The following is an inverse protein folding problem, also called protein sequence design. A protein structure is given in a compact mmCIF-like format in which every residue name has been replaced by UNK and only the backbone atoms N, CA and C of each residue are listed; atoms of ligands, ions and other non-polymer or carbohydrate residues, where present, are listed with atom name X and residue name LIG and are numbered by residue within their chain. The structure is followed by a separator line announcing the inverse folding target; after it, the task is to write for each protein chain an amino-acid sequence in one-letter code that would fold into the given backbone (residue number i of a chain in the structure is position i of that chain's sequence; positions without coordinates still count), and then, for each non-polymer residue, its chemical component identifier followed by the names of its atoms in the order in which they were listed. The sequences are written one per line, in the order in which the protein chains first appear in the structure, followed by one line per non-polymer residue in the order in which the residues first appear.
data_IF_963478868593
#
_entry.id   IF_963478868593
#
_cell.length_a   1.000
_cell.length_b   1.000
_cell.length_c   1.000
_cell.angle_alpha   90.00
_cell.angle_beta   90.00
_cell.angle_gamma   90.00
#
_symmetry.space_group_name_H-M   'P 1'
#
loop_
_entity.id
_entity.type
_entity.pdbx_description
1 polymer ?
#
# COMPACT_ATOMS: atom_id res chain seq x y z
N UNK A 1 35.47 -13.10 12.96
CA UNK A 1 34.31 -11.78 12.91
C UNK A 1 33.43 -12.67 11.88
N UNK A 2 32.21 -13.21 12.18
CA UNK A 2 30.90 -12.96 10.86
C UNK A 2 30.88 -12.18 10.29
N UNK A 3 30.97 -12.02 9.26
CA UNK A 3 30.64 -10.85 7.88
C UNK A 3 29.32 -10.65 7.94
N UNK A 4 28.74 -9.32 8.13
CA UNK A 4 28.00 -8.94 7.84
C UNK A 4 27.70 -8.53 6.61
N UNK A 5 26.30 -9.20 5.85
CA UNK A 5 25.77 -9.41 4.46
C UNK A 5 24.63 -8.22 4.97
N UNK A 6 23.83 -7.46 3.60
CA UNK A 6 22.88 -6.96 2.87
C UNK A 6 22.30 -7.92 2.30
N UNK A 7 20.89 -7.84 2.83
CA UNK A 7 19.48 -8.43 2.39
C UNK A 7 18.32 -7.51 2.40
N UNK A 8 17.45 -8.32 1.44
CA UNK A 8 15.77 -8.19 1.44
C UNK A 8 15.09 -9.20 2.60
N UNK A 9 14.33 -8.29 3.29
CA UNK A 9 13.41 -9.41 3.88
C UNK A 9 12.07 -9.72 2.74
N UNK A 10 12.64 -11.15 2.54
CA UNK A 10 11.17 -11.44 1.76
C UNK A 10 10.06 -11.99 1.88
N UNK A 11 10.24 -12.42 3.01
CA UNK A 11 8.87 -13.06 4.05
C UNK A 11 9.22 -13.13 5.20
N UNK A 12 7.82 -12.74 6.13
CA UNK A 12 7.93 -12.28 7.39
C UNK A 12 7.16 -13.46 8.31
N UNK A 13 7.75 -14.02 9.46
CA UNK A 13 7.10 -15.12 9.53
C UNK A 13 7.09 -15.27 11.74
N UNK A 14 6.63 -15.76 12.34
CA UNK A 14 6.20 -15.92 13.51
C UNK A 14 7.30 -15.74 14.27
N UNK A 15 8.53 -16.63 13.53
CA UNK A 15 9.85 -16.62 14.63
C UNK A 15 11.09 -16.57 14.14
N UNK A 16 10.79 -16.78 12.44
CA UNK A 16 11.83 -16.38 11.46
C UNK A 16 11.51 -15.16 10.24
N UNK A 17 12.26 -15.16 9.80
CA UNK A 17 12.30 -13.62 8.63
C UNK A 17 12.80 -14.72 7.30
N UNK A 18 12.35 -14.95 6.29
CA UNK A 18 13.10 -15.53 5.09
C UNK A 18 14.08 -13.99 4.67
N UNK A 19 15.57 -13.83 4.25
CA UNK A 19 15.89 -12.52 3.60
C UNK A 19 16.92 -13.71 2.76
N UNK A 20 16.77 -12.65 1.31
CA UNK A 20 17.65 -13.07 0.62
C UNK A 20 18.36 -11.97 0.38
N UNK A 21 19.52 -12.87 0.48
CA UNK A 21 20.95 -12.08 -0.14
C UNK A 21 21.08 -10.62 -0.71
N UNK A 22 22.06 -9.74 -0.92
CA UNK A 22 21.81 -9.34 -2.10
C UNK A 22 22.73 -9.67 -3.32
N UNK A 23 22.64 -10.21 -4.93
CA UNK A 23 23.31 -10.44 -5.60
C UNK A 23 23.02 -11.64 -5.61
N UNK A 24 22.26 -12.38 -5.11
CA UNK A 24 21.18 -13.59 -4.83
C UNK A 24 20.58 -13.97 -6.02
N UNK A 25 20.30 -14.70 -6.52
CA UNK A 25 19.16 -15.09 -8.08
C UNK A 25 17.43 -14.97 -7.23
N UNK A 26 16.46 -13.88 -7.11
CA UNK A 26 15.64 -13.83 -6.42
C UNK A 26 14.53 -15.42 -6.81
N UNK A 27 14.78 -15.86 -8.24
CA UNK A 27 14.29 -16.98 -8.52
C UNK A 27 14.15 -18.31 -7.59
N UNK A 28 15.66 -18.26 -6.99
CA UNK A 28 16.40 -19.47 -6.54
C UNK A 28 16.13 -19.48 -4.75
N UNK A 29 14.48 -20.74 -4.47
CA UNK A 29 14.36 -20.71 -3.08
C UNK A 29 15.27 -20.93 -1.93
N UNK A 30 16.41 -21.71 -2.57
CA UNK A 30 17.58 -21.99 -2.11
C UNK A 30 19.07 -20.84 -1.84
N UNK A 31 18.71 -20.03 -2.09
CA UNK A 31 19.21 -18.90 -1.79
C UNK A 31 18.75 -18.04 -0.49
N UNK A 32 17.71 -18.34 -0.06
CA UNK A 32 16.86 -17.58 1.38
C UNK A 32 17.70 -18.07 1.90
N UNK A 33 17.95 -17.07 3.29
CA UNK A 33 18.41 -17.27 4.77
C UNK A 33 17.45 -16.78 5.71
N UNK A 34 17.25 -18.45 6.73
CA UNK A 34 16.04 -18.11 7.46
C UNK A 34 16.85 -17.61 8.57
N UNK A 35 16.25 -16.37 9.25
CA UNK A 35 16.98 -15.46 10.10
C UNK A 35 16.16 -15.19 11.04
N UNK A 36 16.77 -15.37 12.19
CA UNK A 36 16.07 -14.17 13.47
C UNK A 36 15.87 -13.50 14.01
N UNK A 37 15.74 -12.38 14.66
CA UNK A 37 15.65 -10.85 14.67
C UNK A 37 16.69 -10.74 16.20
N UNK A 38 17.68 -10.60 16.66
CA UNK A 38 18.44 -9.98 17.49
C UNK A 38 17.61 -9.45 18.72
N UNK A 39 17.63 -9.74 19.91
CA UNK A 39 16.99 -9.32 20.98
C UNK A 39 16.82 -7.99 21.27
N UNK A 40 18.00 -7.47 20.61
CA UNK A 40 18.47 -5.77 21.12
C UNK A 40 17.30 -4.76 20.07
N UNK A 41 17.42 -5.45 18.81
CA UNK A 41 15.84 -4.75 17.90
C UNK A 41 15.10 -4.85 18.05
N UNK A 42 14.71 -6.24 19.22
CA UNK A 42 13.01 -6.13 19.69
C UNK A 42 12.76 -4.95 20.64
N UNK A 43 14.10 -4.74 21.57
CA UNK A 43 13.91 -3.95 22.54
C UNK A 43 14.19 -2.32 22.27
N UNK A 44 14.74 -1.72 21.49
CA UNK A 44 14.71 -0.73 20.80
C UNK A 44 13.54 0.06 20.01
N UNK A 45 12.48 -0.63 19.47
CA UNK A 45 11.50 -0.33 19.13
C UNK A 45 9.84 -0.48 19.74
N UNK A 46 9.71 0.15 20.74
CA UNK A 46 8.62 -0.22 21.69
C UNK A 46 7.59 -0.11 20.91
N UNK A 47 7.22 1.05 20.26
CA UNK A 47 5.79 1.73 19.58
C UNK A 47 5.62 0.96 18.34
N UNK A 48 6.26 -0.26 17.75
CA UNK A 48 6.05 -1.38 16.71
C UNK A 48 5.98 -2.54 17.44
N UNK A 49 4.96 -3.29 16.86
CA UNK A 49 4.53 -4.63 17.28
C UNK A 49 5.52 -5.45 16.64
N UNK A 50 5.56 -5.18 15.47
CA UNK A 50 6.96 -5.97 14.65
C UNK A 50 8.33 -5.06 14.02
N UNK A 51 9.15 -5.56 14.72
CA UNK A 51 10.97 -4.86 14.19
C UNK A 51 11.14 -4.73 12.46
N UNK A 52 10.80 -5.81 12.43
CA UNK A 52 10.82 -6.52 10.92
C UNK A 52 10.05 -6.55 9.86
N UNK A 53 10.01 -6.26 8.81
CA UNK A 53 8.45 -6.63 8.02
C UNK A 53 8.95 -7.24 6.41
N UNK A 54 8.24 -7.45 5.59
CA UNK A 54 8.43 -7.51 4.36
C UNK A 54 8.90 -6.13 3.48
N UNK A 55 10.05 -6.23 2.64
CA UNK A 55 10.43 -4.95 2.39
C UNK A 55 12.14 -4.36 3.04
N UNK A 56 12.01 -4.91 4.20
CA UNK A 56 12.90 -4.11 5.17
C UNK A 56 14.22 -4.83 4.20
N UNK A 57 15.35 -3.61 4.38
CA UNK A 57 16.86 -3.78 3.73
C UNK A 57 17.43 -4.42 5.27
N UNK A 58 18.25 -4.97 5.61
CA UNK A 58 18.71 -5.50 6.54
C UNK A 58 20.10 -5.64 6.60
N UNK A 59 21.23 -5.68 7.44
CA UNK A 59 22.72 -6.47 7.94
C UNK A 59 22.24 -7.48 8.47
N UNK A 60 22.52 -8.43 8.09
CA UNK A 60 22.33 -9.65 8.65
C UNK A 60 24.04 -10.86 8.94
N UNK A 61 24.06 -11.59 9.99
CA UNK A 61 25.28 -12.78 9.27
C UNK A 61 24.79 -13.85 9.23
N UNK A 62 25.40 -14.47 8.48
CA UNK A 62 24.87 -16.39 8.22
C UNK A 62 25.53 -17.39 8.82
N UNK A 63 25.05 -17.60 9.42
CA UNK A 63 25.90 -19.12 10.39
C UNK A 63 26.64 -20.41 9.43
N UNK A 64 26.98 -21.19 9.56
CA UNK A 64 27.61 -22.06 9.47
C UNK A 64 27.67 -23.32 9.40
N UNK A 65 26.87 -24.05 8.54
CA UNK A 65 26.33 -24.92 8.84
C UNK A 65 25.05 -25.39 7.40
N UNK A 66 24.29 -26.86 7.41
CA UNK A 66 23.78 -27.21 6.29
C UNK A 66 22.60 -26.92 6.11
N UNK A 67 21.57 -26.13 6.90
CA UNK A 67 20.84 -25.22 6.98
C UNK A 67 21.06 -23.44 7.08
N UNK A 68 21.13 -23.53 5.84
CA UNK A 68 21.41 -21.79 5.72
C UNK A 68 20.36 -20.84 7.13
N UNK A 69 20.84 -20.57 8.25
CA UNK A 69 20.33 -20.28 8.94
C UNK A 69 21.24 -18.45 8.84
N UNK A 70 20.74 -17.32 10.14
CA UNK A 70 21.27 -16.11 10.12
C UNK A 70 20.35 -15.73 11.41
N UNK A 71 21.44 -14.46 11.67
CA UNK A 71 20.78 -13.79 12.75
C UNK A 71 20.28 -12.00 11.60
N UNK A 72 19.38 -11.30 11.78
CA UNK A 72 19.33 -10.10 11.54
C UNK A 72 19.81 -9.00 12.68
N UNK A 73 21.00 -8.49 12.51
CA UNK A 73 21.83 -7.63 13.36
C UNK A 73 21.34 -6.46 13.21
N UNK A 74 20.74 -5.91 12.27
CA UNK A 74 20.30 -4.10 11.73
C UNK A 74 19.29 -4.43 10.87
N UNK A 75 18.39 -3.22 11.05
CA UNK A 75 17.28 -2.86 10.11
C UNK A 75 18.15 -1.98 9.21
N UNK A 76 18.13 -1.48 8.29
CA UNK A 76 18.88 -0.40 7.78
C UNK A 76 17.07 0.68 7.53
N UNK A 77 17.25 1.66 7.37
CA UNK A 77 16.23 3.01 7.37
C UNK A 77 15.43 2.83 6.20
N UNK A 78 14.56 2.73 6.66
CA UNK A 78 13.26 2.95 5.41
C UNK A 78 12.92 4.19 4.78
N UNK A 79 12.72 3.98 3.28
CA UNK A 79 11.94 5.14 2.39
C UNK A 79 10.94 5.55 2.83
N UNK A 80 10.19 4.34 3.26
CA UNK A 80 8.84 4.70 3.46
C UNK A 80 8.16 3.40 4.17
N UNK A 81 6.80 3.37 4.23
CA UNK A 81 6.38 2.48 5.12
C UNK A 81 4.98 2.24 5.15
N UNK A 82 4.09 1.12 4.45
CA UNK A 82 2.55 1.36 5.13
C UNK A 82 2.59 0.58 6.21
N UNK A 83 1.63 1.47 6.99
CA UNK A 83 0.91 1.15 8.43
C UNK A 83 -0.33 0.91 8.67
N UNK A 84 -0.88 0.15 9.65
CA UNK A 84 -2.24 0.30 9.51
C UNK A 84 -2.26 0.29 11.66
N UNK A 85 -3.18 0.50 11.87
CA UNK A 85 -3.60 0.53 13.47
C UNK A 85 -3.82 -1.04 13.58
N UNK A 86 -3.38 -1.32 14.89
CA UNK A 86 -3.61 -2.70 15.60
C UNK A 86 -4.79 -2.78 15.90
N UNK A 87 -5.67 -3.86 15.86
CA UNK A 87 -6.41 -4.02 16.51
C UNK A 87 -6.06 -4.48 17.86
N UNK A 88 -5.90 -3.56 19.05
CA UNK A 88 -5.52 -3.97 20.36
C UNK A 88 -6.49 -4.16 20.87
N UNK A 89 -6.86 -4.97 22.03
CA UNK A 89 -8.05 -5.71 22.82
C UNK A 89 -7.99 -4.67 24.05
N UNK A 90 -7.61 -3.02 24.27
CA UNK A 90 -7.15 -2.05 25.71
C UNK A 90 -7.35 -1.07 24.79
N UNK A 91 -7.69 -0.17 26.13
CA UNK A 91 -7.95 1.28 25.49
C UNK A 91 -7.42 2.10 25.81
N UNK A 92 -5.79 1.92 25.58
CA UNK A 92 -4.74 2.74 25.63
C UNK A 92 -3.59 2.70 24.78
N UNK A 93 -3.15 3.76 23.82
CA UNK A 93 -2.98 3.54 22.36
C UNK A 93 -2.77 2.58 21.60
N UNK A 94 -3.57 3.05 20.16
CA UNK A 94 -3.68 2.25 19.15
C UNK A 94 -2.07 2.06 18.92
N UNK A 95 -1.43 1.39 18.59
CA UNK A 95 0.29 1.26 18.36
C UNK A 95 -0.02 0.96 17.08
N UNK A 96 0.99 1.64 16.10
CA UNK A 96 1.56 1.33 14.21
C UNK A 96 2.21 -0.07 14.32
N UNK A 97 1.15 -0.88 13.32
CA UNK A 97 1.76 -1.61 13.17
C UNK A 97 2.40 -1.53 10.99
N UNK A 98 3.39 -1.82 11.34
CA UNK A 98 4.36 -1.52 10.16
C UNK A 98 3.81 -3.23 9.41
N UNK A 99 3.52 -2.51 8.16
CA UNK A 99 2.70 -4.25 7.09
C UNK A 99 3.63 -4.26 5.99
N UNK A 100 4.86 -3.46 5.49
CA UNK A 100 5.40 -3.42 4.26
C UNK A 100 6.03 -1.93 4.47
N UNK A 101 7.48 -2.28 4.04
CA UNK A 101 8.63 -1.47 3.89
C UNK A 101 8.70 -0.99 2.68
N UNK A 102 9.52 0.14 2.24
CA UNK A 102 10.29 0.44 1.01
C UNK A 102 9.79 -0.12 -0.30
N UNK A 103 8.43 0.42 -0.31
CA UNK A 103 7.92 0.43 -1.33
C UNK A 103 7.91 1.24 -2.61
N UNK A 104 8.33 0.89 -3.69
CA UNK A 104 8.35 1.86 -5.12
C UNK A 104 7.27 2.42 -5.43
N UNK A 105 5.91 1.76 -5.67
CA UNK A 105 4.70 2.33 -5.61
C UNK A 105 3.75 1.19 -4.86
N UNK A 106 2.89 2.37 -4.73
CA UNK A 106 1.11 1.55 -4.49
C UNK A 106 0.15 1.28 -5.68
N UNK A 107 -0.21 0.20 -6.21
CA UNK A 107 -1.16 0.14 -7.35
C UNK A 107 -2.81 0.44 -7.04
N UNK A 108 -3.16 1.25 -6.87
CA UNK A 108 -5.15 1.16 -6.44
C UNK A 108 -5.46 0.67 -7.87
N UNK A 109 -6.05 -0.28 -7.29
CA UNK A 109 -7.21 -0.68 -8.36
C UNK A 109 -8.77 -0.76 -8.45
N UNK A 110 -9.08 0.05 -9.14
CA UNK A 110 -10.55 0.08 -9.51
C UNK A 110 -10.91 -0.53 -11.13
N UNK A 111 -12.43 -0.99 -10.42
CA UNK A 111 -13.01 -1.64 -11.58
C UNK A 111 -14.15 -0.31 -12.20
N UNK A 112 -14.25 -0.41 -13.70
CA UNK A 112 -14.50 0.09 -14.47
C UNK A 112 -16.45 -0.57 -14.64
N UNK A 113 -16.75 -1.23 -14.13
CA UNK A 113 -17.85 -1.63 -14.35
C UNK A 113 -18.19 -2.83 -13.26
N UNK A 114 -17.76 -3.82 -12.79
CA UNK A 114 -18.61 -4.85 -11.67
C UNK A 114 -17.15 -5.04 -11.20
N UNK A 115 -16.90 -4.80 -9.46
CA UNK A 115 -17.90 -3.88 -8.80
C UNK A 115 -17.74 -2.77 -9.52
N UNK A 116 -18.87 -1.77 -9.15
CA UNK A 116 -19.17 -0.26 -9.72
C UNK A 116 -17.89 0.44 -9.56
N UNK A 117 -17.40 1.54 -9.76
CA UNK A 117 -16.65 2.50 -9.62
C UNK A 117 -16.68 3.31 -7.99
N UNK A 118 -15.83 3.15 -7.61
CA UNK A 118 -15.95 3.53 -5.69
C UNK A 118 -14.73 5.28 -6.05
N UNK A 119 -14.93 6.07 -6.87
CA UNK A 119 -14.11 7.14 -6.70
C UNK A 119 -13.63 7.62 -5.16
N UNK A 120 -14.37 7.43 -4.16
CA UNK A 120 -14.05 7.65 -2.43
C UNK A 120 -13.27 6.88 -2.04
N UNK A 121 -13.40 5.55 -2.30
CA UNK A 121 -12.30 4.61 -2.11
C UNK A 121 -10.76 4.73 -2.50
N UNK A 122 -10.90 5.24 -4.06
CA UNK A 122 -9.88 5.84 -4.71
C UNK A 122 -8.65 6.85 -4.18
N UNK A 123 -9.90 7.88 -3.54
CA UNK A 123 -9.16 9.22 -3.22
C UNK A 123 -8.41 9.23 -2.37
N UNK A 124 -9.82 8.11 -1.24
CA UNK A 124 -9.29 7.47 0.40
C UNK A 124 -7.85 7.13 0.32
N UNK A 125 -7.46 6.47 -0.79
CA UNK A 125 -6.24 5.56 -0.38
C UNK A 125 -5.30 6.44 -1.17
N UNK A 126 -5.33 7.12 -2.12
CA UNK A 126 -4.11 8.32 -2.83
C UNK A 126 -4.15 9.30 -1.35
N UNK A 127 -4.85 9.95 -0.75
CA UNK A 127 -4.69 10.83 0.27
C UNK A 127 -3.75 10.14 1.25
N UNK A 128 -4.34 8.67 1.63
CA UNK A 128 -2.89 7.69 2.58
C UNK A 128 -2.00 7.77 2.68
N UNK A 129 -2.23 7.27 0.85
CA UNK A 129 -0.31 7.41 -0.08
C UNK A 129 0.63 8.59 0.04
N UNK A 130 -0.29 9.58 0.02
CA UNK A 130 0.77 10.91 0.02
C UNK A 130 1.11 11.17 1.87
N UNK A 131 -0.17 10.87 2.05
CA UNK A 131 0.38 11.36 3.96
C UNK A 131 1.51 10.22 4.09
N UNK A 132 1.36 9.17 4.09
CA UNK A 132 2.52 8.25 4.53
C UNK A 132 3.87 8.32 3.42
N UNK A 133 4.08 9.16 2.68
CA UNK A 133 5.38 9.22 1.51
C UNK A 133 5.52 8.21 0.64
N UNK A 134 4.03 7.61 0.03
CA UNK A 134 4.27 6.28 -0.67
C UNK A 134 3.86 7.33 -1.93
N UNK A 135 4.66 6.87 -3.07
CA UNK A 135 4.40 6.58 -4.55
C UNK A 135 3.18 5.97 -4.92
N UNK A 136 1.84 6.34 -5.20
CA UNK A 136 0.96 5.64 -5.84
C UNK A 136 0.88 6.01 -7.42
N UNK A 137 -0.31 4.69 -7.92
CA UNK A 137 -0.53 5.32 -9.15
C UNK A 137 -2.45 4.35 -9.32
N UNK A 138 -2.55 4.64 -10.35
CA UNK A 138 -4.14 3.95 -10.58
C UNK A 138 -4.13 2.95 -11.97
N UNK A 139 -5.40 1.56 -11.31
CA UNK A 139 -5.16 0.20 -12.63
C UNK A 139 -6.82 0.74 -12.50
N UNK A 140 -6.86 1.35 -13.88
CA UNK A 140 -8.73 1.32 -14.45
C UNK A 140 -9.07 0.05 -15.36
N UNK A 141 -9.57 -1.33 -14.18
CA UNK A 141 -9.30 -2.07 -14.46
C UNK A 141 -10.88 -2.76 -15.33
N UNK A 142 -10.67 -3.90 -15.83
CA UNK A 142 -12.26 -4.10 -16.89
C UNK A 142 -12.72 -3.14 -17.77
N UNK A 143 -11.89 -2.86 -18.52
CA UNK A 143 -12.31 -1.87 -20.06
C UNK A 143 -12.73 -3.01 -20.97
N UNK A 144 -12.68 -3.44 -20.68
CA UNK A 144 -13.50 -4.85 -21.40
C UNK A 144 -14.89 -5.55 -21.59
N UNK A 145 -15.64 -4.65 -20.31
CA UNK A 145 -17.10 -4.64 -19.63
C UNK A 145 -18.15 -4.24 -20.96
N UNK A 146 -18.82 -4.92 -21.07
CA UNK A 146 -20.03 -3.83 -22.29
C UNK A 146 -20.51 -2.84 -21.54
N UNK A 147 -20.27 -2.70 -20.05
CA UNK A 147 -20.90 -1.54 -19.22
C UNK A 147 -20.25 -0.97 -19.04
N UNK A 148 -18.73 -1.21 -19.37
CA UNK A 148 -17.74 -0.32 -17.80
C UNK A 148 -17.76 1.15 -18.52
N UNK A 149 -17.44 1.93 -17.46
CA UNK A 149 -17.65 3.43 -17.69
C UNK A 149 -16.27 3.78 -18.51
N UNK A 150 -16.65 4.42 -18.97
CA UNK A 150 -15.75 5.28 -20.31
C UNK A 150 -14.16 5.80 -19.29
N UNK A 151 -13.13 5.59 -19.65
CA UNK A 151 -11.92 5.57 -18.57
C UNK A 151 -11.52 6.87 -18.88
N UNK A 152 -11.43 7.63 -20.10
CA UNK A 152 -10.37 8.51 -20.61
C UNK A 152 -10.57 9.97 -19.27
N UNK A 153 -11.80 9.98 -18.90
CA UNK A 153 -12.55 11.32 -17.99
C UNK A 153 -11.61 11.37 -16.52
N UNK A 154 -11.61 9.95 -16.07
CA UNK A 154 -11.07 9.33 -14.67
C UNK A 154 -9.63 9.57 -15.13
N UNK A 155 -9.22 9.17 -16.02
CA UNK A 155 -7.54 9.26 -16.22
C UNK A 155 -7.05 10.36 -16.57
N UNK A 156 -7.75 11.33 -17.26
CA UNK A 156 -7.56 12.98 -17.69
C UNK A 156 -7.18 13.47 -15.71
N UNK A 157 -8.35 13.38 -15.12
CA UNK A 157 -8.05 13.61 -13.76
C UNK A 157 -7.14 13.03 -12.47
N UNK A 158 -6.78 12.17 -12.99
CA UNK A 158 -5.82 11.90 -11.71
C UNK A 158 -4.27 11.51 -12.24
N UNK A 159 -3.94 11.82 -13.84
CA UNK A 159 -2.98 12.54 -14.29
C UNK A 159 -2.45 13.44 -14.60
N UNK A 160 -3.50 14.56 -14.06
CA UNK A 160 -3.30 16.00 -14.09
C UNK A 160 -2.94 16.28 -12.44
N UNK A 161 -2.67 15.29 -11.74
CA UNK A 161 -2.29 15.24 -10.30
C UNK A 161 -0.73 14.62 -9.93
N UNK A 162 -0.30 14.06 -11.31
CA UNK A 162 0.73 13.88 -11.68
C UNK A 162 0.69 11.82 -10.66
N UNK A 163 -0.63 11.44 -10.89
CA UNK A 163 -1.00 10.27 -10.68
C UNK A 163 -0.82 9.01 -11.66
N UNK A 164 -0.33 8.42 -11.67
CA UNK A 164 -0.02 7.83 -13.24
C UNK A 164 -1.21 6.78 -13.26
N UNK A 165 -1.58 6.62 -14.48
CA UNK A 165 -2.84 5.82 -14.73
C UNK A 165 -3.05 4.50 -15.62
N UNK A 166 -3.21 3.64 -15.49
CA UNK A 166 -3.43 2.25 -16.56
C UNK A 166 -4.55 2.24 -16.35
N UNK A 167 -4.98 1.85 -17.43
CA UNK A 167 -6.48 1.50 -18.29
C UNK A 167 -6.04 -0.12 -18.45
N UNK A 168 -6.64 -1.21 -17.88
CA UNK A 168 -6.28 -2.66 -18.42
C UNK A 168 -7.45 -3.76 -18.22
N UNK A 169 -7.33 -4.26 -18.84
CA UNK A 169 -8.24 -5.72 -18.54
C UNK A 169 -7.20 -6.76 -18.58
N UNK A 170 -7.29 -7.47 -17.70
CA UNK A 170 -6.70 -9.12 -17.38
C UNK A 170 -7.16 -9.96 -18.30
N UNK A 171 -8.22 -9.61 -18.62
CA UNK A 171 -8.90 -10.84 -19.31
C UNK A 171 -8.47 -10.80 -21.51
N UNK A 172 -8.21 -9.45 -21.37
CA UNK A 172 -7.79 -9.32 -22.74
C UNK A 172 -6.67 -9.25 -23.10
N UNK A 173 -5.54 -8.65 -21.86
CA UNK A 173 -4.39 -8.56 -22.07
C UNK A 173 -4.19 -7.06 -22.29
N UNK A 174 -5.37 -6.20 -22.04
CA UNK A 174 -5.50 -4.90 -22.88
C UNK A 174 -4.52 -3.67 -21.61
N UNK A 175 -3.76 -3.14 -22.32
CA UNK A 175 -2.89 -2.50 -21.23
C UNK A 175 -1.61 -2.86 -20.25
N UNK A 176 -1.63 -3.91 -20.55
CA UNK A 176 -0.47 -4.81 -19.48
C UNK A 176 0.59 -4.52 -19.52
N UNK A 177 1.12 -4.14 -20.74
CA UNK A 177 2.58 -3.93 -21.07
C UNK A 177 3.05 -2.85 -20.63
N UNK A 178 2.34 -1.68 -20.88
CA UNK A 178 2.74 -0.79 -19.97
C UNK A 178 2.72 -0.57 -18.24
N UNK A 179 1.72 -1.30 -17.79
CA UNK A 179 1.83 -1.61 -16.08
C UNK A 179 3.42 -2.66 -16.17
N UNK A 180 3.10 -3.38 -16.66
CA UNK A 180 4.55 -4.64 -16.85
C UNK A 180 5.98 -3.91 -16.74
N UNK A 181 6.14 -2.60 -17.45
CA UNK A 181 7.17 -1.88 -17.63
C UNK A 181 7.65 -0.99 -15.88
N UNK A 182 6.36 -0.57 -15.76
CA UNK A 182 6.60 0.08 -14.36
C UNK A 182 6.39 -0.64 -13.30
N UNK A 183 6.22 -2.16 -13.52
CA UNK A 183 6.93 -2.98 -12.34
C UNK A 183 8.02 -3.25 -12.22
N UNK A 184 8.81 -3.42 -13.69
CA UNK A 184 10.61 -3.87 -13.95
C UNK A 184 11.26 -3.27 -12.59
N UNK A 185 11.89 -3.94 -11.58
CA UNK A 185 12.90 -4.22 -10.96
C UNK A 185 12.79 -3.38 -9.51
N UNK A 186 11.23 -3.32 -8.96
CA UNK A 186 10.80 -2.31 -8.63
C UNK A 186 10.04 -3.78 -7.27
N UNK A 187 9.52 -2.99 -5.82
CA UNK A 187 8.64 -3.55 -4.92
C UNK A 187 7.65 -2.75 -5.18
N UNK A 188 6.03 -3.57 -5.35
CA UNK A 188 5.33 -3.17 -5.75
C UNK A 188 4.37 -3.62 -4.56
N UNK A 189 2.85 -2.91 -4.28
CA UNK A 189 1.29 -3.53 -3.61
C UNK A 189 0.24 -3.28 -4.62
N UNK A 190 -0.30 -4.21 -4.66
CA UNK A 190 -2.07 -3.97 -5.14
C UNK A 190 -3.23 -4.04 -4.26
N UNK A 191 -3.25 -2.58 -4.01
CA UNK A 191 -4.77 -2.17 -3.06
C UNK A 191 -6.24 -1.99 -4.05
N UNK A 192 -7.25 -2.27 -3.74
CA UNK A 192 -8.43 -2.78 -4.15
C UNK A 192 -9.86 -3.19 -3.63
N UNK A 193 -10.78 -2.69 -3.61
CA UNK A 193 -11.75 -3.73 -3.02
C UNK A 193 -11.80 -5.19 -3.61
N UNK A 194 -12.80 -6.19 -3.17
CA UNK A 194 -13.05 -7.42 -3.48
C UNK A 194 -13.73 -7.58 -4.67
N UNK A 195 -13.34 -8.55 -5.67
CA UNK A 195 -14.02 -8.45 -7.22
C UNK A 195 -13.36 -7.42 -8.12
N UNK A 196 -12.40 -6.23 -7.70
CA UNK A 196 -12.06 -5.64 -9.07
C UNK A 196 -10.81 -6.08 -9.99
N UNK A 197 -10.40 -6.92 -9.26
CA UNK A 197 -9.44 -8.05 -10.79
C UNK A 197 -8.37 -7.93 -10.09
N UNK A 198 -7.64 -7.60 -9.05
CA UNK A 198 -6.10 -7.36 -8.76
C UNK A 198 -5.49 -9.10 -8.70
N UNK A 199 -6.06 -10.67 -8.67
CA UNK A 199 -5.41 -11.46 -8.65
C UNK A 199 -5.68 -11.80 -10.10
N UNK A 200 -6.60 -11.68 -10.87
CA UNK A 200 -6.83 -11.69 -12.29
C UNK A 200 -5.54 -10.83 -12.96
N UNK A 201 -5.51 -9.41 -12.18
CA UNK A 201 -4.14 -8.70 -13.40
C UNK A 201 -2.95 -9.32 -12.72
N UNK A 202 -2.58 -10.34 -11.73
CA UNK A 202 -1.50 -10.50 -11.06
C UNK A 202 -1.36 -11.35 -12.15
N UNK A 203 -2.14 -12.75 -12.26
CA UNK A 203 -2.16 -13.68 -12.82
C UNK A 203 -1.93 -13.69 -14.27
N UNK A 204 -2.04 -12.69 -14.97
CA UNK A 204 -2.15 -12.09 -16.64
C UNK A 204 -0.63 -11.80 -16.49
N UNK A 205 -0.11 -11.19 -15.53
CA UNK A 205 1.23 -10.41 -15.84
C UNK A 205 2.08 -11.66 -15.42
N UNK A 206 1.79 -12.42 -14.60
CA UNK A 206 2.87 -13.56 -14.18
C UNK A 206 1.75 -14.97 -14.46
N UNK A 207 1.74 -15.61 -15.47
CA UNK A 207 1.13 -16.73 -15.75
C UNK A 207 1.34 -18.02 -14.14
N UNK A 208 1.06 -18.41 -13.56
CA UNK A 208 1.56 -19.57 -12.32
C UNK A 208 1.93 -18.77 -10.68
N UNK A 209 1.75 -17.58 -10.89
CA UNK A 209 1.82 -17.05 -9.74
C UNK A 209 0.62 -17.73 -8.49
N UNK A 210 1.03 -18.24 -7.74
CA UNK A 210 -0.09 -18.63 -6.79
C UNK A 210 -0.21 -17.67 -5.87
N UNK A 211 -1.20 -17.19 -5.43
CA UNK A 211 -1.64 -15.75 -4.88
C UNK A 211 -2.65 -16.85 -3.57
N UNK A 212 -2.93 -17.85 -3.85
CA UNK A 212 -4.45 -18.87 -3.24
C UNK A 212 -3.84 -18.77 -1.81
N UNK A 213 -2.38 -18.00 -1.00
CA UNK A 213 -1.89 -18.66 0.16
C UNK A 213 -2.07 -17.87 0.76
N UNK A 214 -2.86 -16.60 0.17
CA UNK A 214 -3.15 -15.80 1.07
C UNK A 214 -4.68 -15.50 1.04
N UNK A 215 -5.69 -15.78 0.58
CA UNK A 215 -6.95 -15.55 -0.28
C UNK A 215 -7.85 -17.00 1.48
N UNK A 216 -7.28 -17.95 1.97
CA UNK A 216 -8.01 -19.03 2.97
C UNK A 216 -8.71 -18.44 3.89
N UNK A 217 -9.24 -16.89 4.09
CA UNK A 217 -9.48 -16.66 5.05
C UNK A 217 -11.59 -16.71 4.34
N UNK A 218 -11.65 -16.82 3.87
CA UNK A 218 -13.02 -16.83 3.41
C UNK A 218 -14.69 -17.77 2.83
N UNK A 219 -13.76 -18.94 3.94
CA UNK A 219 -15.13 -19.96 3.28
C UNK A 219 -14.44 -21.33 4.54
N UNK A 220 -15.34 -21.32 5.88
CA UNK A 220 -14.77 -22.55 6.79
C UNK A 220 -15.45 -22.26 7.92
N UNK A 221 -16.54 -21.98 8.51
CA UNK A 221 -16.60 -22.37 10.03
C UNK A 221 -16.29 -23.56 10.53
N UNK A 222 -15.31 -23.20 11.43
CA UNK A 222 -14.62 -24.30 11.86
C UNK A 222 -13.80 -23.64 12.94
N UNK A 223 -14.13 -23.87 14.23
CA UNK A 223 -13.56 -23.16 15.52
C UNK A 223 -11.91 -23.63 15.67
N UNK A 224 -11.00 -22.97 15.89
CA UNK A 224 -9.96 -22.65 16.46
C UNK A 224 -8.42 -23.56 15.58
N UNK A 225 -8.16 -22.53 15.07
CA UNK A 225 -6.71 -23.02 14.41
C UNK A 225 -6.04 -21.12 13.99
N UNK A 226 -5.34 -20.24 14.84
CA UNK A 226 -4.75 -18.94 14.34
C UNK A 226 -3.57 -19.15 13.21
N UNK A 227 -4.11 -19.32 12.02
CA UNK A 227 -3.13 -19.66 10.70
C UNK A 227 -2.76 -17.72 10.52
N UNK A 228 -1.64 -17.47 11.78
CA UNK A 228 -0.51 -16.18 11.27
C UNK A 228 -0.14 -16.60 9.69
N UNK A 229 -1.24 -15.53 8.74
CA UNK A 229 -1.48 -15.23 7.48
C UNK A 229 0.14 -14.64 7.15
N UNK A 230 1.19 -15.40 6.75
CA UNK A 230 2.45 -14.59 6.61
C UNK A 230 2.90 -13.73 5.48
N UNK A 231 2.85 -12.49 5.63
CA UNK A 231 3.36 -11.72 4.65
C UNK A 231 4.23 -11.84 3.87
N UNK A 232 4.34 -11.93 2.26
CA UNK A 232 4.97 -12.15 1.30
C UNK A 232 5.37 -11.17 0.30
N UNK A 233 6.73 -11.50 -0.13
CA UNK A 233 7.23 -10.83 -1.55
C UNK A 233 7.39 -11.79 -1.98
N UNK A 234 6.39 -11.92 -3.38
CA UNK A 234 6.36 -12.71 -4.55
C UNK A 234 7.41 -12.26 -5.90
N UNK A 235 8.46 -12.76 -6.09
CA UNK A 235 9.11 -12.77 -6.97
C UNK A 235 8.57 -12.72 -8.02
N UNK A 236 8.48 -11.26 -9.51
CA UNK A 236 7.86 -11.93 -10.67
C UNK A 236 8.88 -11.86 -11.56
N UNK A 237 9.29 -13.53 -11.87
CA UNK A 237 10.43 -13.53 -13.16
C UNK A 237 10.23 -12.92 -14.90
N UNK A 238 8.83 -12.77 -14.92
CA UNK A 238 8.76 -12.52 -16.55
C UNK A 238 8.96 -10.88 -16.61
N UNK A 239 8.81 -9.92 -14.84
CA UNK A 239 9.18 -8.93 -14.85
C UNK A 239 10.06 -8.03 -14.11
N UNK A 240 10.62 -9.17 -13.77
CA UNK A 240 11.98 -8.70 -12.78
C UNK A 240 12.24 -7.72 -11.64
N UNK A 241 10.42 -8.00 -11.05
CA UNK A 241 9.99 -6.94 -9.74
C UNK A 241 9.51 -7.62 -8.62
N UNK A 242 8.66 -7.03 -7.84
CA UNK A 242 8.31 -7.81 -6.46
C UNK A 242 7.18 -7.49 -6.40
N UNK A 243 6.12 -8.20 -6.02
CA UNK A 243 5.02 -7.68 -5.04
C UNK A 243 4.36 -8.02 -3.62
N UNK A 244 4.22 -7.35 -2.82
CA UNK A 244 4.03 -7.80 -1.69
C UNK A 244 2.81 -7.97 -1.44
N UNK A 245 2.30 -9.33 -1.17
CA UNK A 245 0.75 -9.61 -0.71
C UNK A 245 0.88 -10.08 0.94
N UNK A 246 -0.20 -8.65 1.52
CA UNK A 246 -0.43 -8.43 2.87
C UNK A 246 -1.23 -8.80 3.12
N UNK A 247 -2.10 -9.65 4.39
CA UNK A 247 -3.21 -9.86 4.63
C UNK A 247 -4.16 -8.19 4.96
N UNK A 248 -3.22 -7.61 5.64
CA UNK A 248 -3.17 -6.05 5.68
C UNK A 248 -3.61 -4.52 5.30
N UNK A 249 -3.48 -5.23 4.13
CA UNK A 249 -3.52 -4.02 2.90
C UNK A 249 -4.89 -3.55 3.10
N UNK A 250 -5.84 -4.58 3.39
CA UNK A 250 -7.63 -3.92 3.36
C UNK A 250 -7.63 -3.17 3.86
N UNK A 251 -7.08 -3.36 4.71
CA UNK A 251 -7.33 -2.01 6.08
C UNK A 251 -6.64 -1.03 6.17
N UNK A 252 -5.59 -0.04 4.86
CA UNK A 252 -5.04 0.58 4.73
C UNK A 252 -5.72 1.58 4.43
N UNK A 253 -5.40 3.00 4.85
CA UNK A 253 -6.40 4.50 4.71
C UNK A 253 -5.93 5.31 5.97
N UNK A 254 -6.76 6.20 6.05
CA UNK A 254 -6.39 7.16 6.16
C UNK A 254 -6.31 7.63 7.92
N UNK A 255 -5.11 6.46 8.38
CA UNK A 255 -5.32 6.06 10.19
C UNK A 255 -4.01 7.10 10.35
N UNK A 256 -3.98 7.71 11.57
CA UNK A 256 -3.25 8.58 12.23
C UNK A 256 -3.25 10.40 11.82
N UNK A 257 -4.27 10.24 10.32
CA UNK A 257 -4.80 11.77 10.06
C UNK A 257 -5.74 12.06 10.53
N UNK A 258 -5.59 13.54 10.79
CA UNK A 258 -6.93 14.36 11.28
C UNK A 258 -7.21 15.41 10.51
N UNK A 259 -8.33 15.99 10.33
CA UNK A 259 -8.84 16.80 9.04
C UNK A 259 -8.10 17.98 8.78
N UNK A 260 -7.43 18.69 9.48
CA UNK A 260 -6.50 19.61 8.99
C UNK A 260 -5.26 18.79 8.33
N UNK A 261 -5.09 17.74 8.09
CA UNK A 261 -4.31 17.18 6.82
C UNK A 261 -4.56 16.61 6.05
N UNK A 262 -5.84 16.38 5.97
CA UNK A 262 -6.72 15.72 4.90
C UNK A 262 -6.25 16.50 3.55
N UNK A 263 -6.26 18.20 3.67
CA UNK A 263 -6.29 18.66 2.17
C UNK A 263 -5.11 18.71 2.02
N UNK A 264 -3.85 18.44 2.22
CA UNK A 264 -2.31 17.90 1.58
C UNK A 264 -2.40 16.37 1.20
N UNK A 265 -3.51 15.65 0.74
CA UNK A 265 -3.77 14.67 0.58
C UNK A 265 -4.45 14.58 -1.05
N UNK A 266 -4.89 16.08 -0.91
CA UNK A 266 -5.27 16.54 -2.25
C UNK A 266 -4.54 17.65 -3.13
N UNK A 267 -3.44 17.07 -3.74
CA UNK A 267 -2.62 18.15 -4.43
C UNK A 267 -3.44 19.73 -5.07
N UNK A 268 -4.13 19.17 -5.77
CA UNK A 268 -5.16 20.04 -6.94
C UNK A 268 -5.19 21.21 -5.68
N UNK A 269 -5.84 21.07 -4.65
CA UNK A 269 -5.79 21.69 -3.57
C UNK A 269 -4.63 23.01 -3.43
N UNK A 270 -3.53 23.06 -3.18
CA UNK A 270 -2.49 23.37 -3.26
C UNK A 270 -1.95 24.58 -3.71
N UNK A 271 -2.49 24.84 -5.28
CA UNK A 271 -2.29 26.06 -5.92
C UNK A 271 -3.58 27.19 -5.37
N UNK A 272 -4.29 27.21 -4.85
CA UNK A 272 -5.72 27.53 -4.49
C UNK A 272 -6.11 27.59 -2.89
N UNK A 273 -5.40 26.77 -1.86
CA UNK A 273 -5.26 26.86 -0.27
C UNK A 273 -4.95 28.48 0.00
N UNK A 274 -3.59 28.68 -0.81
CA UNK A 274 -3.12 29.99 -0.18
C UNK A 274 -4.02 31.67 -0.25
N UNK A 275 -5.14 31.14 -1.47
CA UNK A 275 -5.80 32.12 -1.77
C UNK A 275 -7.05 32.45 -0.75
N UNK A 276 -7.22 31.42 -0.21
CA UNK A 276 -8.27 31.35 0.96
C UNK A 276 -8.10 32.36 2.07
N UNK A 277 -9.08 33.03 2.38
CA UNK A 277 -9.78 34.12 3.51
C UNK A 277 -9.06 33.76 4.95
N UNK A 278 -9.21 32.00 5.28
CA UNK A 278 -9.05 31.69 6.20
C UNK A 278 -7.71 30.65 5.85
N UNK A 279 -6.79 30.71 7.25
CA UNK A 279 -5.40 29.96 7.26
C UNK A 279 -5.92 27.93 7.41
N UNK A 280 -6.60 28.50 8.34
CA UNK A 280 -7.12 27.29 8.69
C UNK A 280 -8.51 26.42 8.29
N UNK A 281 -8.34 27.26 6.79
CA UNK A 281 -9.36 26.83 6.16
C UNK A 281 -9.70 25.33 6.35
N UNK A 282 -10.80 24.55 6.09
CA UNK A 282 -11.14 23.27 5.89
C UNK A 282 -11.81 22.71 4.55
N UNK A 283 -11.54 24.05 3.41
CA UNK A 283 -12.41 24.23 2.05
C UNK A 283 -13.78 23.40 2.01
N UNK A 284 -14.79 23.12 3.86
CA UNK A 284 -16.13 22.89 3.35
C UNK A 284 -16.96 24.34 2.94
N UNK A 285 -17.02 24.64 3.63
CA UNK A 285 -18.60 26.04 3.59
C UNK A 285 -17.66 27.57 4.49
N UNK A 286 -16.67 27.37 4.51
CA UNK A 286 -15.87 29.02 4.98
C UNK A 286 -16.10 30.02 3.86
N UNK A 287 -16.47 31.04 4.04
CA UNK A 287 -16.50 32.23 3.27
C UNK A 287 -15.32 33.07 2.95
N UNK A 288 -15.37 33.16 1.53
CA UNK A 288 -14.13 33.18 0.58
C UNK A 288 -13.14 32.16 0.89
N UNK A 289 -13.32 30.68 0.51
CA UNK A 289 -12.75 29.49 -0.07
C UNK A 289 -12.02 29.62 -1.39
N UNK A 290 -10.92 29.84 -1.88
CA UNK A 290 -10.45 29.94 -3.02
C UNK A 290 -10.70 28.21 -3.64
N UNK A 291 -10.41 27.44 -2.70
CA UNK A 291 -10.47 25.96 -3.35
C UNK A 291 -11.96 25.86 -3.98
N UNK A 292 -13.17 25.91 -2.95
CA UNK A 292 -14.78 26.02 -3.03
C UNK A 292 -15.17 26.68 -4.50
N UNK A 293 -14.27 28.13 -4.86
CA UNK A 293 -14.17 28.62 -5.98
C UNK A 293 -13.98 28.41 -7.36
N UNK A 294 -12.44 27.39 -7.40
CA UNK A 294 -11.98 26.48 -8.18
C UNK A 294 -12.77 25.55 -8.48
N UNK A 295 -13.66 24.56 -7.58
CA UNK A 295 -14.55 23.54 -8.20
C UNK A 295 -15.80 24.27 -8.85
N UNK A 296 -16.59 25.71 -8.33
CA UNK A 296 -17.45 25.92 -8.62
C UNK A 296 -16.84 26.07 -10.44
N UNK A 297 -15.90 26.65 -10.68
CA UNK A 297 -15.07 26.87 -11.91
C UNK A 297 -14.88 25.76 -13.19
N UNK A 298 -14.58 24.14 -12.17
CA UNK A 298 -14.53 23.67 -13.01
C UNK A 298 -12.65 23.55 -13.01
N UNK A 299 -11.76 23.72 -12.65
CA UNK A 299 -10.70 23.75 -12.24
C UNK A 299 -10.02 22.98 -11.08
N UNK A 300 -11.23 22.33 -10.36
CA UNK A 300 -11.10 21.03 -9.48
C UNK A 300 -12.08 20.02 -10.03
N UNK A 301 -11.99 19.12 -9.99
CA UNK A 301 -12.97 18.05 -10.15
C UNK A 301 -13.89 17.61 -9.39
N UNK A 302 -14.96 17.75 -9.47
CA UNK A 302 -16.41 18.25 -8.40
C UNK A 302 -16.36 16.97 -7.61
N UNK A 303 -16.12 15.47 -8.70
CA UNK A 303 -16.41 14.42 -8.14
C UNK A 303 -15.35 14.15 -6.89
N UNK A 304 -13.93 14.56 -7.31
CA UNK A 304 -12.66 14.78 -6.12
C UNK A 304 -13.12 15.55 -5.02
N UNK A 305 -13.32 16.57 -5.17
CA UNK A 305 -13.79 17.11 -4.28
C UNK A 305 -15.03 17.03 -3.07
N UNK A 306 -16.03 15.86 -3.88
CA UNK A 306 -17.01 15.37 -3.20
C UNK A 306 -16.29 14.19 -2.42
N UNK A 307 -15.53 13.25 -2.98
CA UNK A 307 -14.50 12.41 -2.32
C UNK A 307 -14.07 13.42 -1.25
N UNK A 308 -13.60 14.42 -1.13
CA UNK A 308 -12.63 15.17 0.13
C UNK A 308 -13.66 15.88 0.79
N UNK A 309 -14.85 15.83 0.92
CA UNK A 309 -15.62 16.43 1.49
C UNK A 309 -16.17 15.40 2.67
N UNK A 310 -16.45 14.71 1.88
CA UNK A 310 -17.16 12.44 2.65
C UNK A 310 -16.22 12.28 3.57
N UNK A 311 -14.58 12.46 3.56
CA UNK A 311 -13.76 11.71 4.10
C UNK A 311 -13.27 12.82 4.96
N UNK A 312 -13.52 13.91 4.85
CA UNK A 312 -13.43 15.08 6.34
C UNK A 312 -14.18 14.93 6.86
N UNK A 313 -15.61 14.53 7.00
CA UNK A 313 -16.53 14.07 7.90
C UNK A 313 -16.25 12.78 8.46
N UNK A 314 -15.25 11.94 8.58
CA UNK A 314 -15.42 10.82 8.92
C UNK A 314 -13.82 10.65 9.41
N UNK A 315 -13.22 11.89 9.85
CA UNK A 315 -11.91 12.20 10.16
C UNK A 315 -11.74 12.98 11.79
N UNK A 316 -11.25 12.34 12.37
CA UNK A 316 -11.36 13.31 14.22
C UNK A 316 -10.69 14.30 13.56
N UNK A 317 -11.21 15.27 14.55
CA UNK A 317 -10.36 16.84 14.69
C UNK A 317 -9.51 17.40 14.97
N UNK A 318 -9.57 16.17 16.29
CA UNK A 318 -7.43 16.11 16.79
C UNK A 318 -7.11 14.90 17.45
N UNK A 319 -6.46 14.68 18.48
CA UNK A 319 -5.65 13.45 18.71
C UNK A 319 -6.45 12.95 20.08
N UNK A 320 -7.37 13.71 20.86
CA UNK A 320 -8.34 13.95 21.71
C UNK A 320 -9.51 13.43 21.16
N UNK A 321 -10.03 13.59 20.25
CA UNK A 321 -11.77 13.10 19.44
C UNK A 321 -11.30 11.67 18.99
N UNK A 322 -9.79 11.72 18.31
CA UNK A 322 -9.53 10.70 17.45
C UNK A 322 -9.37 9.39 19.01
N UNK A 323 -9.11 9.22 20.08
CA UNK A 323 -9.22 8.92 21.84
C UNK A 323 -10.95 8.47 22.33
N UNK A 324 -11.65 9.14 21.82
CA UNK A 324 -13.41 8.60 22.68
C UNK A 324 -13.83 7.75 21.10
#
# INVERSE_FOLDING_TARGET
MTAHRPGLVVQHGATRNLVLPDGADPSDAEALVSCVVRGRLRKGRREHVRPVVIGDRVQFTQLEGPERQGAIEEILERKNAISRPQPSGGQHRKLEQVVVANLDRLWIVVSLAQPPLNRRFLDRILAACLHQGIDSGVILNKVDLPDATDPEPLRSVYESIDCPVHVCSATTGTGLAGLVSDLAGRIHAFVGLSGVGKSSLLSAIQPGLDLRVASVGEKGGGHGRHTTTASQLFWLPDVEGWVADTPGMREFGLWGMFRKELSDGFVEFREHAEDCRFRDCLHRSEPGCAVTEAVEKGEIDAERYASYAALLDELPVDELDARR
#
